data_IF_084931279728
#
_entry.id   IF_084931279728
#
_cell.length_a   1.000
_cell.length_b   1.000
_cell.length_c   1.000
_cell.angle_alpha   90.00
_cell.angle_beta   90.00
_cell.angle_gamma   90.00
#
_symmetry.space_group_name_H-M   'P 1'
#
loop_
_entity.id
_entity.type
_entity.pdbx_description
1 polymer ?
#
# COMPACT_ATOMS: atom_id res chain seq x y z
N UNK A 1 -17.57 -7.99 -1.37
CA UNK A 1 -16.35 -7.32 -0.44
C UNK A 1 -15.07 -6.95 -0.59
N UNK A 2 -14.78 -6.26 -1.27
CA UNK A 2 -13.40 -5.96 -1.73
C UNK A 2 -12.19 -6.99 -1.24
N UNK A 3 -11.60 -7.26 -2.18
CA UNK A 3 -10.44 -8.15 -1.76
C UNK A 3 -9.24 -7.35 -0.56
N UNK A 4 -9.48 -7.87 0.59
CA UNK A 4 -8.18 -6.59 1.82
C UNK A 4 -6.71 -7.77 1.34
N UNK A 5 -6.96 -9.30 0.90
CA UNK A 5 -5.61 -9.83 0.44
C UNK A 5 -5.22 -10.72 -0.42
N UNK A 6 -4.87 -9.77 -1.84
CA UNK A 6 -4.89 -10.54 -3.21
C UNK A 6 -3.40 -11.41 -3.55
N UNK A 7 -3.31 -11.81 -4.70
CA UNK A 7 -1.72 -11.88 -5.30
C UNK A 7 -1.38 -11.44 -6.04
N UNK A 8 -0.23 -11.06 -6.40
CA UNK A 8 0.26 -10.46 -7.57
C UNK A 8 1.50 -10.79 -7.89
N UNK A 9 1.74 -11.56 -9.47
CA UNK A 9 2.97 -12.45 -9.18
C UNK A 9 3.32 -13.41 -8.20
N UNK A 10 4.26 -13.24 -7.65
CA UNK A 10 5.02 -13.89 -6.39
C UNK A 10 4.98 -13.55 -5.47
N UNK A 11 4.26 -12.99 -5.04
CA UNK A 11 3.92 -11.93 -3.77
C UNK A 11 2.41 -11.72 -3.68
N UNK A 12 2.19 -12.13 -2.17
CA UNK A 12 0.77 -11.83 -1.47
C UNK A 12 0.39 -9.57 -1.06
N UNK A 13 -0.29 -8.85 -1.69
CA UNK A 13 -0.51 -8.08 -1.31
C UNK A 13 -1.02 -7.11 -0.38
N UNK A 14 -1.54 -6.76 0.49
CA UNK A 14 -2.30 -5.96 1.20
C UNK A 14 -3.08 -4.93 0.96
N UNK A 15 -4.36 -4.40 0.82
CA UNK A 15 -4.91 -3.64 0.38
C UNK A 15 -5.85 -2.83 1.55
N UNK A 16 -5.75 -1.63 1.84
CA UNK A 16 -6.15 -1.64 2.99
C UNK A 16 -6.79 -0.13 3.44
N UNK A 17 -6.90 0.47 1.98
CA UNK A 17 -7.74 1.66 1.78
C UNK A 17 -7.72 1.99 0.71
N UNK A 18 -8.91 3.12 0.29
CA UNK A 18 -8.88 3.67 -0.95
C UNK A 18 -8.31 5.09 -0.85
N UNK A 19 -8.32 5.65 0.08
CA UNK A 19 -7.57 7.14 0.69
C UNK A 19 -6.23 6.79 0.10
N UNK A 20 -5.72 8.11 -0.80
CA UNK A 20 -4.47 8.31 -1.33
C UNK A 20 -4.55 9.87 -1.47
N UNK A 21 -3.76 10.62 -0.93
CA UNK A 21 -3.29 12.20 -1.53
C UNK A 21 -3.51 13.11 -2.16
N UNK A 22 -2.65 11.69 -3.17
CA UNK A 22 -2.18 11.99 -4.57
C UNK A 22 -3.53 11.38 -5.85
N UNK A 23 -3.02 12.48 -6.66
CA UNK A 23 -4.37 11.76 -7.75
C UNK A 23 -3.57 11.77 -9.05
N UNK A 24 -2.47 11.28 -8.88
CA UNK A 24 -1.61 10.40 -10.13
C UNK A 24 -2.55 10.17 -11.64
N UNK A 25 -1.85 10.80 -12.80
CA UNK A 25 -2.60 10.21 -13.83
C UNK A 25 -2.48 9.63 -14.23
N UNK A 26 -1.33 8.87 -13.52
CA UNK A 26 -0.77 7.09 -14.37
C UNK A 26 -1.46 6.61 -13.37
N UNK A 27 -2.11 6.42 -12.17
CA UNK A 27 -2.45 5.88 -11.16
C UNK A 27 -3.53 4.62 -11.78
N UNK A 28 -2.96 3.34 -11.78
CA UNK A 28 -3.69 2.10 -11.86
C UNK A 28 -5.27 1.45 -11.69
N UNK A 29 -5.61 2.50 -10.43
CA UNK A 29 -6.88 2.60 -10.09
C UNK A 29 -7.90 3.22 -10.76
N UNK A 30 -7.24 4.34 -11.95
CA UNK A 30 -7.94 5.32 -12.97
C UNK A 30 -8.08 4.53 -14.36
N UNK A 31 -7.37 2.83 -14.49
CA UNK A 31 -7.82 2.17 -16.09
C UNK A 31 -8.22 0.68 -15.56
N UNK A 32 -8.03 0.24 -14.14
CA UNK A 32 -8.86 -1.34 -13.76
C UNK A 32 -9.54 -1.26 -12.40
N UNK A 33 -10.38 -1.65 -12.42
CA UNK A 33 -11.01 -2.44 -10.71
C UNK A 33 -10.54 -3.22 -9.96
N UNK A 34 -9.29 -4.21 -10.92
CA UNK A 34 -8.89 -5.15 -10.06
C UNK A 34 -7.42 -5.30 -10.60
N UNK A 35 -6.86 -6.06 -9.75
CA UNK A 35 -4.80 -6.01 -10.24
C UNK A 35 -4.96 -7.77 -9.84
N UNK A 36 -3.94 -8.92 -10.24
CA UNK A 36 -3.51 -10.07 -9.93
C UNK A 36 -4.95 -10.75 -9.85
N UNK A 37 -4.92 -11.78 -8.61
CA UNK A 37 -5.97 -12.47 -8.02
C UNK A 37 -7.53 -11.56 -7.54
N UNK A 38 -7.14 -10.76 -7.47
CA UNK A 38 -8.59 -9.80 -6.90
C UNK A 38 -9.45 -9.79 -8.01
N UNK A 39 -10.75 -9.90 -7.38
CA UNK A 39 -12.15 -9.42 -7.95
C UNK A 39 -12.27 -8.22 -8.08
N UNK A 40 -12.23 -7.56 -6.84
CA UNK A 40 -12.36 -5.79 -6.86
C UNK A 40 -11.64 -5.44 -5.59
N UNK A 41 -10.36 -4.09 -6.07
CA UNK A 41 -9.94 -3.65 -4.92
C UNK A 41 -10.44 -2.37 -4.75
N UNK A 42 -11.74 -1.88 -4.80
CA UNK A 42 -12.57 -0.47 -4.73
C UNK A 42 -13.55 -0.85 -3.38
N UNK A 43 -12.62 -0.36 -2.09
CA UNK A 43 -13.47 -1.01 -0.60
C UNK A 43 -14.72 0.45 -0.88
N UNK A 44 -15.78 -0.45 -0.43
CA UNK A 44 -17.19 0.47 0.13
C UNK A 44 -16.76 1.51 1.09
N UNK A 45 -15.90 0.70 2.07
CA UNK A 45 -15.50 1.80 3.27
C UNK A 45 -14.10 1.13 3.68
N UNK A 46 -13.32 1.95 4.54
CA UNK A 46 -12.29 1.41 4.88
C UNK A 46 -12.32 -0.14 5.60
N UNK A 47 -11.27 -1.63 5.38
CA UNK A 47 -11.89 -2.66 6.30
C UNK A 47 -11.48 -2.28 7.64
N UNK A 48 -11.82 -2.75 8.50
CA UNK A 48 -11.86 -2.88 9.88
C UNK A 48 -10.44 -3.98 10.48
N UNK A 49 -10.14 -3.60 11.63
CA UNK A 49 -9.06 -4.46 11.56
C UNK A 49 -9.44 -6.16 12.50
N UNK A 50 -10.60 -6.33 12.81
CA UNK A 50 -11.54 -7.54 12.69
C UNK A 50 -11.42 -8.18 10.94
N UNK A 51 -11.63 -7.31 10.08
CA UNK A 51 -11.73 -7.93 8.45
C UNK A 51 -9.99 -8.30 8.35
N UNK A 52 -9.66 -7.92 8.27
CA UNK A 52 -8.27 -7.65 8.39
C UNK A 52 -7.61 -8.77 8.96
N UNK A 53 -7.84 -9.20 10.58
CA UNK A 53 -7.32 -10.03 11.06
C UNK A 53 -7.61 -11.82 10.34
N UNK A 54 -9.16 -11.35 9.99
CA UNK A 54 -10.08 -12.73 9.32
C UNK A 54 -9.37 -12.87 8.16
N UNK A 55 -9.15 -11.95 7.16
CA UNK A 55 -8.21 -12.22 5.77
C UNK A 55 -7.23 -12.71 6.21
N UNK A 56 -6.34 -12.26 6.83
CA UNK A 56 -5.04 -12.86 6.90
C UNK A 56 -5.43 -14.27 7.63
N UNK A 57 -6.38 -14.87 8.32
CA UNK A 57 -6.27 -16.05 8.98
C UNK A 57 -6.66 -17.14 7.64
N UNK A 58 -7.45 -16.45 7.18
CA UNK A 58 -8.39 -17.14 6.08
C UNK A 58 -7.49 -17.64 4.59
N UNK A 59 -6.23 -16.84 4.52
CA UNK A 59 -5.37 -16.94 3.27
C UNK A 59 -4.24 -17.88 3.31
N UNK A 60 -4.09 -18.86 2.49
CA UNK A 60 -3.06 -19.40 2.38
C UNK A 60 -1.87 -18.71 1.89
N UNK A 61 -0.80 -18.57 3.02
CA UNK A 61 0.13 -18.43 2.99
C UNK A 61 1.31 -19.20 2.19
N UNK A 62 1.42 -20.39 1.66
CA UNK A 62 1.84 -21.68 1.67
C UNK A 62 2.43 -20.96 0.22
N UNK A 63 3.79 -21.78 0.04
CA UNK A 63 4.94 -20.78 -0.87
C UNK A 63 4.82 -19.88 -1.47
N UNK A 64 4.70 -18.39 -0.46
CA UNK A 64 4.55 -16.86 -0.37
C UNK A 64 6.26 -16.79 0.64
N UNK A 65 6.78 -15.92 0.04
CA UNK A 65 7.47 -15.13 1.37
C UNK A 65 7.69 -14.04 1.42
N UNK A 66 6.65 -13.24 0.77
CA UNK A 66 6.82 -11.81 0.86
C UNK A 66 4.76 -11.56 0.93
N UNK A 67 4.65 -10.76 1.81
CA UNK A 67 3.58 -9.66 1.85
C UNK A 67 3.78 -8.26 1.87
N UNK A 68 3.36 -7.50 1.06
CA UNK A 68 3.38 -6.19 0.39
C UNK A 68 2.66 -5.33 0.30
N UNK A 69 2.28 -4.57 1.54
CA UNK A 69 1.52 -3.30 1.79
C UNK A 69 1.30 -2.82 0.30
N UNK A 70 0.31 -2.44 -0.37
CA UNK A 70 -0.05 -1.79 -1.68
C UNK A 70 -1.42 -2.15 -1.87
N UNK A 71 -2.09 -1.33 -2.64
CA UNK A 71 -3.81 -1.43 -2.60
C UNK A 71 -4.26 0.11 -4.18
N UNK A 72 -5.12 0.30 -4.23
CA UNK A 72 -5.61 1.44 -4.64
C UNK A 72 -5.84 2.33 -3.73
N UNK A 73 -5.05 2.47 -2.19
CA UNK A 73 -4.80 3.40 -1.77
C UNK A 73 -3.33 3.62 -1.53
N UNK A 74 -3.09 4.71 -0.42
CA UNK A 74 -1.88 4.79 0.15
C UNK A 74 -1.64 3.71 1.34
N UNK A 75 -0.75 2.88 1.64
CA UNK A 75 -1.07 2.13 2.62
C UNK A 75 -0.80 2.95 3.87
N UNK A 76 0.03 4.10 4.22
CA UNK A 76 0.37 4.95 5.09
C UNK A 76 -0.69 6.50 5.57
N UNK A 77 -2.11 5.87 4.48
CA UNK A 77 -3.07 6.53 4.90
C UNK A 77 -3.77 5.77 5.85
N UNK A 78 -3.44 4.59 6.22
CA UNK A 78 -4.39 3.71 7.02
C UNK A 78 -3.54 3.41 8.06
N UNK A 79 -2.35 3.97 8.60
CA UNK A 79 -0.82 3.63 9.31
C UNK A 79 -1.23 2.91 10.43
N UNK A 80 -2.33 2.99 11.23
CA UNK A 80 -2.61 2.18 12.75
C UNK A 80 -3.00 0.96 12.02
N UNK A 81 -4.13 0.55 11.03
CA UNK A 81 -4.22 -0.65 10.47
C UNK A 81 -3.11 -0.95 9.76
N UNK A 82 -2.07 -0.51 9.15
CA UNK A 82 -1.02 -1.04 8.67
C UNK A 82 0.05 -2.01 9.34
N UNK A 83 0.31 -0.95 10.60
CA UNK A 83 1.34 -1.74 11.39
C UNK A 83 0.59 -2.41 12.40
N UNK A 84 -0.14 -2.79 12.69
CA UNK A 84 -1.06 -3.42 13.35
C UNK A 84 -1.16 -4.81 13.02
N UNK A 85 -1.71 -4.97 10.95
CA UNK A 85 -1.59 -5.84 10.17
C UNK A 85 -0.28 -6.37 10.73
N UNK A 86 0.93 -5.20 10.02
CA UNK A 86 2.26 -6.02 10.01
C UNK A 86 2.94 -6.85 11.34
N UNK A 87 2.43 -6.53 12.45
CA UNK A 87 2.68 -7.20 13.85
C UNK A 87 1.56 -8.85 13.73
N UNK A 88 0.44 -8.66 13.52
CA UNK A 88 -0.65 -10.22 12.82
C UNK A 88 0.72 -10.77 12.45
N UNK A 89 1.14 -10.49 11.03
CA UNK A 89 1.21 -11.31 10.24
C UNK A 89 3.18 -11.69 10.84
N UNK A 90 3.85 -10.74 11.25
CA UNK A 90 4.89 -11.60 11.79
C UNK A 90 4.56 -12.25 13.06
N UNK A 91 3.48 -12.31 14.37
CA UNK A 91 3.45 -13.48 14.90
C UNK A 91 2.73 -14.55 14.36
N UNK A 92 1.86 -14.62 13.48
CA UNK A 92 1.61 -15.54 12.31
C UNK A 92 2.37 -16.65 11.48
N UNK A 93 3.20 -15.57 10.69
CA UNK A 93 3.90 -16.02 9.78
C UNK A 93 5.25 -15.49 9.80
N UNK A 94 6.12 -15.99 10.66
CA UNK A 94 7.70 -15.27 11.32
C UNK A 94 8.01 -15.08 10.17
N UNK A 95 8.68 -16.30 8.82
CA UNK A 95 9.26 -16.47 7.52
C UNK A 95 8.98 -15.26 6.63
N UNK A 96 7.67 -14.40 6.55
CA UNK A 96 7.18 -13.55 5.41
C UNK A 96 7.88 -12.54 5.31
N UNK A 97 8.20 -11.74 4.42
CA UNK A 97 9.10 -10.94 4.53
C UNK A 97 7.77 -9.63 4.40
N UNK A 98 8.16 -8.80 4.93
CA UNK A 98 7.12 -7.27 5.01
C UNK A 98 8.01 -6.55 3.97
N UNK A 99 6.82 -5.64 2.80
CA UNK A 99 7.38 -4.70 2.41
C UNK A 99 6.41 -3.73 2.38
N UNK A 100 6.67 -2.12 1.90
CA UNK A 100 5.73 -1.28 1.83
C UNK A 100 6.00 -0.09 0.69
N UNK A 101 5.17 -0.34 -0.46
CA UNK A 101 4.96 0.37 -1.26
C UNK A 101 4.00 1.41 -1.09
N UNK A 102 5.49 2.90 -1.12
CA UNK A 102 4.82 4.04 -0.85
C UNK A 102 4.83 5.20 -1.42
N UNK A 103 4.18 6.35 -1.46
CA UNK A 103 4.50 8.10 -2.14
C UNK A 103 4.93 8.11 -1.22
N UNK A 104 5.80 7.98 -0.20
CA UNK A 104 6.90 8.38 0.98
C UNK A 104 6.05 9.97 1.35
N UNK A 105 4.97 10.45 1.63
CA UNK A 105 4.31 11.34 2.26
C UNK A 105 3.36 10.59 3.81
N UNK A 106 4.24 9.80 4.80
CA UNK A 106 3.96 9.11 5.19
C UNK A 106 3.72 10.22 6.84
N UNK A 107 4.89 11.15 6.71
CA UNK A 107 4.85 11.74 8.11
C UNK A 107 3.68 12.92 7.80
N UNK A 108 3.37 13.34 6.40
CA UNK A 108 2.82 14.71 6.17
C UNK A 108 1.17 14.12 6.17
N UNK A 109 0.84 12.78 6.27
CA UNK A 109 -0.27 12.16 6.07
C UNK A 109 -0.85 12.61 7.40
N UNK A 110 0.32 11.91 8.51
CA UNK A 110 0.17 11.74 9.35
C UNK A 110 0.11 12.61 10.72
N UNK A 111 0.88 13.58 10.24
CA UNK A 111 1.54 14.85 11.11
C UNK A 111 2.09 14.77 12.72
N UNK A 112 2.82 13.30 11.78
CA UNK A 112 4.14 12.85 13.07
C UNK A 112 5.10 12.30 12.40
N UNK A 113 6.28 11.91 13.13
CA UNK A 113 7.07 11.10 12.10
C UNK A 113 6.66 9.64 12.82
N UNK A 114 7.29 9.00 11.55
CA UNK A 114 6.40 7.34 10.81
C UNK A 114 7.54 6.70 10.90
N UNK A 115 8.98 7.19 10.49
CA UNK A 115 10.11 6.27 9.63
C UNK A 115 9.94 5.33 11.04
N UNK A 116 10.18 5.43 12.58
CA UNK A 116 10.65 4.56 13.27
C UNK A 116 9.51 3.52 13.87
N UNK A 117 8.47 4.04 13.57
CA UNK A 117 7.11 2.73 13.38
C UNK A 117 7.13 1.90 12.98
N UNK A 118 7.42 2.57 11.23
CA UNK A 118 7.58 1.19 10.07
C UNK A 118 8.43 0.74 10.81
N UNK A 119 10.07 1.23 10.71
CA UNK A 119 11.16 -0.10 11.09
C UNK A 119 10.62 -0.85 11.77
N UNK A 120 9.64 -0.80 12.72
CA UNK A 120 9.47 -2.09 13.62
C UNK A 120 9.14 -3.23 13.05
N UNK A 121 8.51 -2.75 12.12
CA UNK A 121 7.93 -4.10 11.47
C UNK A 121 8.07 -4.45 9.97
N UNK A 122 8.55 -3.60 9.23
CA UNK A 122 8.75 -3.38 7.46
C UNK A 122 10.00 -3.82 7.40
N UNK A 123 9.94 -4.71 6.69
CA UNK A 123 11.44 -5.24 5.98
C UNK A 123 12.28 -4.23 5.27
N UNK A 124 11.35 -4.03 4.23
CA UNK A 124 12.10 -3.10 3.25
C UNK A 124 10.44 -2.16 2.47
N UNK A 125 11.26 -0.69 2.02
CA UNK A 125 10.20 -0.11 1.29
C UNK A 125 10.57 0.66 0.34
N UNK A 126 9.60 0.62 -0.91
CA UNK A 126 9.54 1.12 -2.07
C UNK A 126 9.43 2.48 -1.78
N UNK A 127 9.78 3.45 -2.56
CA UNK A 127 8.97 4.69 -2.59
C UNK A 127 8.91 5.30 -3.56
N UNK A 128 8.01 5.54 -4.08
CA UNK A 128 7.38 5.61 -5.68
C UNK A 128 7.84 7.25 -6.04
N UNK A 129 9.04 7.53 -6.16
CA UNK A 129 9.46 8.82 -6.54
C UNK A 129 9.12 9.69 -8.09
N UNK A 130 8.03 9.92 -8.53
CA UNK A 130 7.43 10.59 -9.50
C UNK A 130 7.85 11.30 -10.46
N UNK A 131 8.85 12.69 -9.56
CA UNK A 131 10.27 13.21 -10.13
C UNK A 131 11.10 13.66 -9.21
N UNK A 132 12.42 14.18 -9.32
CA UNK A 132 13.05 14.73 -8.67
C UNK A 132 13.17 16.03 -8.01
N UNK A 133 12.24 16.99 -9.35
CA UNK A 133 12.07 18.36 -8.51
C UNK A 133 10.73 18.53 -7.63
N UNK A 134 11.27 18.86 -6.26
CA UNK A 134 10.36 19.35 -5.42
C UNK A 134 9.12 20.16 -5.67
N UNK A 135 9.46 20.77 -6.66
CA UNK A 135 8.22 21.69 -7.07
C UNK A 135 7.27 20.94 -8.60
N UNK A 136 8.14 20.04 -8.70
CA UNK A 136 7.22 19.32 -9.85
C UNK A 136 6.49 17.93 -8.95
N UNK A 137 7.24 17.85 -7.95
CA UNK A 137 6.70 16.83 -6.69
C UNK A 137 5.18 17.08 -6.46
N UNK A 138 5.19 18.68 -5.67
CA UNK A 138 4.01 19.24 -5.11
C UNK A 138 2.82 19.26 -5.71
N UNK A 139 3.43 19.61 -7.28
CA UNK A 139 2.21 19.66 -8.85
C UNK A 139 2.31 18.14 -8.68
N UNK A 140 2.93 17.03 -9.13
CA UNK A 140 2.33 16.01 -9.33
C UNK A 140 0.98 15.51 -8.15
N UNK A 141 1.32 15.92 -6.96
CA UNK A 141 0.15 15.40 -6.30
C UNK A 141 -0.98 16.31 -6.17
N UNK A 142 -1.07 17.29 -6.39
CA UNK A 142 -1.56 18.35 -5.90
C UNK A 142 -2.66 18.76 -7.31
N UNK A 143 -2.22 19.26 -8.39
CA UNK A 143 -3.07 20.08 -9.52
C UNK A 143 -2.38 19.01 -10.73
N UNK A 144 -3.42 18.03 -11.22
CA UNK A 144 -3.67 17.67 -12.51
C UNK A 144 -3.88 18.62 -13.55
N UNK A 145 -2.88 19.12 -14.23
CA UNK A 145 -2.52 20.50 -15.34
C UNK A 145 -1.31 19.94 -16.44
N UNK A 146 -0.83 18.87 -16.26
CA UNK A 146 0.32 18.60 -16.94
C UNK A 146 0.45 17.16 -16.81
N UNK A 147 0.66 15.95 -17.95
CA UNK A 147 1.01 15.19 -18.08
C UNK A 147 2.84 14.49 -17.59
N UNK A 148 2.93 14.63 -16.73
CA UNK A 148 4.15 14.13 -16.38
C UNK A 148 4.26 12.57 -16.58
N UNK A 149 5.74 12.67 -17.32
CA UNK A 149 6.66 11.35 -17.77
C UNK A 149 7.21 10.41 -16.82
N UNK A 150 6.29 9.22 -16.95
CA UNK A 150 7.06 8.37 -16.01
C UNK A 150 8.72 8.26 -16.13
N UNK A 151 8.83 8.33 -14.66
CA UNK A 151 9.95 7.33 -14.83
C UNK A 151 10.40 6.73 -13.39
N UNK A 152 10.02 5.54 -14.06
CA UNK A 152 10.11 4.55 -12.83
C UNK A 152 11.48 3.89 -12.68
N UNK A 153 11.77 4.36 -11.31
CA UNK A 153 13.76 4.07 -10.98
C UNK A 153 13.28 2.81 -10.18
N UNK A 154 13.53 1.72 -10.49
CA UNK A 154 13.63 0.42 -10.21
C UNK A 154 14.70 -0.28 -9.28
#
# INVERSE_FOLDING_TARGET
>A
MADILYVYKTSIYANLTNKCPCRCTFCIRNNTDSVGSADTLWHKHDPSMADIKKAVDDFDFTGYKELVFCGYGEPTSALDNMLETAKYVREKHPDIKLRLNTNGLSDRINNKPTAELISKYIDSVSISLNTCSSEKYDLSLIHISEPTRRSYIS
#
